data_IF_451738199823
#
_entry.id   IF_451738199823
#
_cell.length_a   1.000
_cell.length_b   1.000
_cell.length_c   1.000
_cell.angle_alpha   90.00
_cell.angle_beta   90.00
_cell.angle_gamma   90.00
#
_symmetry.space_group_name_H-M   'P 1'
#
loop_
_entity.id
_entity.type
_entity.pdbx_description
1 polymer ?
#
# COMPACT_ATOMS: atom_id res chain seq x y z
N UNK A 1 25.62 37.38 -20.42
CA UNK A 1 24.26 37.11 -21.14
C UNK A 1 24.46 35.32 -20.87
N UNK A 2 24.71 34.48 -20.96
CA UNK A 2 24.50 33.05 -20.77
C UNK A 2 23.79 32.83 -19.28
N UNK A 3 25.11 33.08 -18.60
CA UNK A 3 24.96 33.30 -17.12
C UNK A 3 23.48 33.85 -16.29
N UNK A 4 23.15 34.77 -16.86
CA UNK A 4 21.93 35.17 -16.83
C UNK A 4 20.23 34.50 -17.27
N UNK A 5 20.52 34.01 -18.23
CA UNK A 5 19.51 32.81 -18.59
C UNK A 5 19.16 31.99 -17.90
N UNK A 6 20.45 31.22 -17.24
CA UNK A 6 20.26 30.04 -16.71
C UNK A 6 20.12 29.97 -15.52
N UNK A 7 20.03 31.19 -14.42
CA UNK A 7 19.82 31.86 -13.78
C UNK A 7 17.70 32.20 -13.61
N UNK A 8 17.49 32.88 -14.39
CA UNK A 8 15.99 33.14 -15.02
C UNK A 8 15.29 32.21 -15.00
N UNK A 9 16.05 30.72 -16.24
CA UNK A 9 15.54 29.15 -15.90
C UNK A 9 15.29 28.77 -14.73
N UNK A 10 16.72 28.79 -13.95
CA UNK A 10 16.52 28.44 -12.47
C UNK A 10 15.09 28.92 -11.58
N UNK A 11 15.19 29.89 -11.35
CA UNK A 11 14.38 30.77 -10.62
C UNK A 11 13.17 30.08 -11.45
N UNK A 12 12.81 30.51 -12.53
CA UNK A 12 11.27 29.94 -13.48
C UNK A 12 11.30 28.54 -12.85
N UNK A 13 11.61 27.44 -13.44
CA UNK A 13 11.60 26.56 -12.44
C UNK A 13 11.34 26.39 -10.88
N UNK A 14 12.13 26.80 -9.70
CA UNK A 14 12.21 26.81 -8.61
C UNK A 14 10.48 27.61 -8.38
N UNK A 15 10.07 28.36 -8.68
CA UNK A 15 8.98 28.89 -8.55
C UNK A 15 7.64 28.20 -9.21
N UNK A 16 7.45 27.49 -10.10
CA UNK A 16 6.57 26.57 -10.79
C UNK A 16 6.31 25.38 -9.92
N UNK A 17 7.69 25.18 -9.58
CA UNK A 17 7.69 24.04 -8.09
C UNK A 17 6.89 24.08 -7.18
N UNK A 18 6.86 25.47 -6.12
CA UNK A 18 6.07 25.53 -5.33
C UNK A 18 5.15 26.40 -5.64
N UNK A 19 4.59 26.59 -6.43
CA UNK A 19 2.74 27.60 -6.70
C UNK A 19 1.96 26.86 -6.86
N UNK A 20 2.01 25.61 -6.96
CA UNK A 20 0.58 24.44 -7.05
C UNK A 20 0.38 24.46 -5.52
N UNK A 21 0.90 24.73 -4.48
CA UNK A 21 0.96 24.58 -2.95
C UNK A 21 0.96 23.49 -2.09
N UNK A 22 0.90 23.13 -0.98
CA UNK A 22 1.54 22.51 -0.48
C UNK A 22 0.91 21.49 -0.20
N UNK A 23 0.51 20.53 -0.97
CA UNK A 23 0.13 19.81 -1.12
C UNK A 23 0.87 18.47 -0.66
N UNK A 24 0.34 17.28 -0.03
CA UNK A 24 1.19 16.22 0.19
C UNK A 24 1.52 15.38 -1.17
N UNK A 25 0.29 15.63 -2.26
CA UNK A 25 0.80 15.11 -3.40
C UNK A 25 2.03 15.70 -4.07
N UNK A 26 2.86 16.01 -4.50
CA UNK A 26 4.23 16.29 -5.05
C UNK A 26 4.24 16.41 -6.07
N UNK A 27 3.48 15.37 -7.15
CA UNK A 27 2.88 15.49 -8.30
C UNK A 27 2.72 16.78 -9.04
N UNK A 28 1.58 17.29 -8.82
CA UNK A 28 1.07 18.70 -9.59
C UNK A 28 2.38 19.76 -9.26
N UNK A 29 3.16 19.95 -8.81
CA UNK A 29 4.71 20.34 -8.15
C UNK A 29 5.32 20.15 -9.04
N UNK A 30 5.75 18.85 -9.41
CA UNK A 30 6.61 18.19 -9.96
C UNK A 30 5.86 18.48 -11.97
N UNK A 31 4.84 17.96 -11.78
CA UNK A 31 4.34 18.62 -13.50
C UNK A 31 4.71 20.42 -14.00
N UNK A 32 4.34 20.79 -12.88
CA UNK A 32 4.37 22.44 -13.13
C UNK A 32 5.65 23.34 -13.53
N UNK A 33 6.60 22.22 -12.23
CA UNK A 33 7.85 22.62 -12.34
C UNK A 33 8.81 21.92 -13.87
N UNK A 34 8.52 20.56 -14.34
CA UNK A 34 8.40 20.28 -15.71
C UNK A 34 8.41 20.93 -17.03
N UNK A 35 7.24 21.48 -16.57
CA UNK A 35 6.45 22.05 -18.09
C UNK A 35 7.37 22.97 -18.25
N UNK A 36 7.51 24.29 -16.75
CA UNK A 36 8.09 25.30 -17.45
C UNK A 36 9.13 25.15 -17.62
N UNK A 37 10.43 23.76 -17.34
CA UNK A 37 11.33 23.84 -17.70
C UNK A 37 11.29 23.30 -19.13
N UNK A 38 10.68 22.39 -19.65
CA UNK A 38 10.01 22.25 -21.60
C UNK A 38 10.09 23.53 -22.16
N UNK A 39 8.67 24.33 -21.51
CA UNK A 39 9.47 25.23 -22.50
C UNK A 39 10.53 26.45 -22.34
N UNK A 40 10.82 26.44 -21.28
CA UNK A 40 12.06 27.15 -21.11
C UNK A 40 12.97 26.45 -22.11
N UNK A 41 13.50 25.50 -21.90
CA UNK A 41 14.87 24.32 -22.67
C UNK A 41 14.26 25.06 -24.41
N UNK A 42 12.70 24.87 -24.84
CA UNK A 42 12.27 25.30 -26.16
C UNK A 42 12.76 26.78 -26.65
N UNK A 43 12.16 27.83 -25.81
CA UNK A 43 12.30 28.64 -25.95
C UNK A 43 13.96 29.27 -25.76
N UNK A 44 14.80 28.69 -24.87
CA UNK A 44 16.14 28.25 -25.72
C UNK A 44 16.59 28.29 -26.68
N UNK A 45 16.53 26.98 -27.38
CA UNK A 45 16.78 26.37 -28.32
C UNK A 45 16.63 27.38 -29.37
N UNK A 46 14.89 28.02 -29.59
CA UNK A 46 14.63 29.24 -30.63
C UNK A 46 15.44 30.56 -30.36
N UNK A 47 15.88 30.68 -29.04
CA UNK A 47 17.36 32.12 -29.03
C UNK A 47 18.54 31.73 -29.65
N UNK A 48 18.92 30.71 -29.44
CA UNK A 48 20.13 30.14 -29.72
C UNK A 48 20.02 30.05 -31.27
N UNK A 49 18.63 29.49 -31.80
CA UNK A 49 19.05 29.34 -33.53
C UNK A 49 18.34 30.96 -34.13
N UNK A 50 18.45 31.87 -33.53
CA UNK A 50 17.95 33.20 -34.32
C UNK A 50 19.10 33.83 -34.22
N UNK A 51 20.13 33.39 -32.93
CA UNK A 51 21.40 34.52 -33.57
C UNK A 51 22.57 34.33 -34.23
N UNK A 52 22.47 35.41 -35.11
CA UNK A 52 23.38 35.23 -36.25
C UNK A 52 24.96 35.26 -35.99
N UNK A 53 25.14 35.36 -34.77
CA UNK A 53 26.87 35.94 -34.01
C UNK A 53 27.40 34.06 -33.77
N UNK A 54 26.73 33.38 -34.18
CA UNK A 54 27.30 32.03 -33.96
C UNK A 54 27.64 31.21 -35.04
N UNK A 55 28.97 30.68 -34.72
CA UNK A 55 29.43 29.79 -35.87
C UNK A 55 28.41 28.67 -35.98
N UNK A 56 28.40 28.20 -37.66
CA UNK A 56 27.45 26.69 -37.99
C UNK A 56 28.02 25.58 -37.06
N UNK A 57 29.62 25.32 -36.72
CA UNK A 57 29.79 24.41 -35.90
C UNK A 57 29.02 24.53 -34.20
N UNK A 58 29.01 25.73 -33.86
CA UNK A 58 28.64 25.95 -32.19
C UNK A 58 27.26 25.96 -31.65
N UNK A 59 26.58 26.37 -33.43
CA UNK A 59 25.16 26.65 -33.23
C UNK A 59 24.82 25.18 -33.13
N UNK A 60 25.36 24.06 -34.29
CA UNK A 60 24.87 22.38 -34.07
C UNK A 60 25.18 22.05 -32.31
N UNK A 61 26.38 22.13 -31.74
CA UNK A 61 26.83 21.62 -30.77
C UNK A 61 26.13 21.84 -30.17
N UNK A 62 25.13 23.31 -29.87
CA UNK A 62 24.11 24.13 -28.93
C UNK A 62 22.98 23.37 -28.72
N UNK A 63 22.41 22.55 -30.09
CA UNK A 63 21.11 22.26 -30.88
C UNK A 63 21.00 20.72 -30.35
N UNK A 64 22.48 20.32 -30.70
CA UNK A 64 22.53 18.98 -29.97
C UNK A 64 22.50 18.68 -28.29
N UNK A 65 23.27 19.26 -27.85
CA UNK A 65 22.92 19.63 -26.00
C UNK A 65 21.87 19.78 -25.77
N UNK A 66 21.00 20.35 -27.21
CA UNK A 66 19.89 21.16 -26.00
C UNK A 66 18.79 19.79 -26.56
N UNK A 67 18.98 18.84 -27.43
CA UNK A 67 17.76 18.07 -27.71
C UNK A 67 18.37 17.02 -26.82
N UNK A 68 19.06 16.91 -26.52
CA UNK A 68 19.71 15.53 -25.65
C UNK A 68 19.16 16.23 -23.97
N UNK A 69 18.99 17.33 -23.99
CA UNK A 69 18.78 17.50 -22.56
C UNK A 69 17.28 17.42 -22.35
N UNK A 70 16.19 17.96 -23.38
CA UNK A 70 15.45 18.02 -23.87
C UNK A 70 14.72 16.54 -23.63
N UNK A 71 15.54 15.43 -24.02
CA UNK A 71 15.26 13.98 -24.47
C UNK A 71 15.34 13.90 -22.65
N UNK A 72 16.37 13.64 -22.50
CA UNK A 72 16.66 12.86 -20.79
C UNK A 72 15.74 13.67 -19.98
N UNK A 73 15.28 15.16 -20.08
CA UNK A 73 14.32 15.71 -19.26
C UNK A 73 12.70 14.69 -18.92
N UNK A 74 12.55 14.32 -20.48
CA UNK A 74 11.70 13.50 -20.79
C UNK A 74 11.54 12.65 -20.23
N UNK A 75 12.69 11.75 -20.63
CA UNK A 75 13.19 10.40 -19.87
C UNK A 75 12.98 10.05 -18.69
N UNK A 76 13.57 11.20 -18.00
CA UNK A 76 13.61 11.34 -16.48
C UNK A 76 12.38 11.40 -15.80
N UNK A 77 11.55 11.83 -16.07
CA UNK A 77 10.24 12.03 -15.73
C UNK A 77 9.42 11.16 -15.95
N UNK A 78 8.99 10.37 -17.43
CA UNK A 78 8.72 8.58 -17.44
C UNK A 78 9.13 8.11 -16.44
N UNK A 79 10.25 7.69 -16.22
CA UNK A 79 11.09 7.12 -15.49
C UNK A 79 10.62 7.04 -14.09
N UNK A 80 10.68 8.29 -13.52
CA UNK A 80 10.00 8.80 -11.95
C UNK A 80 8.25 8.24 -11.80
N UNK A 81 7.73 8.95 -13.40
CA UNK A 81 6.21 7.89 -13.10
C UNK A 81 6.33 6.47 -12.94
N UNK A 82 6.75 5.92 -13.54
CA UNK A 82 6.97 4.33 -13.27
C UNK A 82 7.03 4.27 -12.28
N UNK A 83 8.08 4.48 -11.64
CA UNK A 83 8.93 4.19 -10.46
C UNK A 83 7.85 3.97 -9.04
N UNK A 84 7.16 5.82 -9.40
CA UNK A 84 6.31 6.07 -8.11
C UNK A 84 5.33 5.36 -8.42
N UNK A 85 4.32 4.48 -9.34
CA UNK A 85 3.98 3.48 -9.59
C UNK A 85 4.43 2.04 -9.30
N UNK A 86 5.09 1.97 -9.45
CA UNK A 86 5.85 0.64 -9.11
C UNK A 86 6.30 0.53 -7.65
N UNK A 87 6.51 1.47 -7.35
CA UNK A 87 6.51 1.75 -5.92
C UNK A 87 4.89 1.32 -4.49
N UNK A 88 4.30 2.76 -5.70
CA UNK A 88 2.85 2.04 -4.78
C UNK A 88 1.88 0.84 -4.65
N UNK A 89 2.40 0.17 -5.73
CA UNK A 89 1.82 -1.25 -6.20
C UNK A 89 2.69 -2.40 -5.48
N UNK A 90 3.94 -2.09 -5.26
CA UNK A 90 4.88 -2.95 -4.50
C UNK A 90 4.73 -2.55 -2.67
N UNK A 91 4.59 -1.53 -2.29
CA UNK A 91 3.94 -1.06 -0.85
C UNK A 91 2.78 -1.93 -0.82
N UNK A 92 1.90 -1.94 -1.40
CA UNK A 92 0.58 -2.24 -1.26
C UNK A 92 0.71 -3.56 -1.16
N UNK A 93 1.57 -4.64 -2.12
CA UNK A 93 2.05 -5.79 -2.11
C UNK A 93 2.31 -6.35 -0.81
N UNK A 94 3.94 -5.84 -0.25
CA UNK A 94 4.07 -5.75 0.90
C UNK A 94 3.24 -5.73 2.22
N UNK A 95 2.72 -5.04 1.86
CA UNK A 95 1.65 -4.39 3.24
C UNK A 95 0.67 -5.63 3.12
N UNK A 96 -0.01 -5.91 1.93
CA UNK A 96 -0.46 -7.10 1.70
C UNK A 96 0.07 -8.16 2.76
N UNK A 97 1.06 -8.80 2.27
CA UNK A 97 1.91 -9.95 2.61
C UNK A 97 2.16 -10.21 3.94
N UNK A 98 2.89 -8.79 4.39
CA UNK A 98 2.55 -8.26 6.51
C UNK A 98 1.62 -8.45 6.71
N UNK A 99 0.78 -8.13 6.86
CA UNK A 99 -0.77 -8.27 7.02
C UNK A 99 -1.37 -9.78 7.59
N UNK A 100 -1.27 -10.30 5.88
CA UNK A 100 -1.63 -11.56 5.97
C UNK A 100 -1.13 -12.77 6.98
N UNK A 101 0.50 -12.17 7.22
CA UNK A 101 1.15 -12.97 8.33
C UNK A 101 1.17 -12.37 9.67
N UNK A 102 0.67 -11.88 10.05
CA UNK A 102 -0.02 -10.76 11.09
C UNK A 102 -1.17 -11.59 11.52
N UNK A 103 -2.18 -11.87 10.16
CA UNK A 103 -3.52 -11.93 10.58
C UNK A 103 -3.63 -13.36 11.22
N UNK A 104 -2.64 -14.10 10.56
CA UNK A 104 -2.49 -15.83 10.43
C UNK A 104 -2.13 -16.17 11.61
N UNK A 105 -0.77 -15.36 12.09
CA UNK A 105 -0.30 -15.65 13.59
C UNK A 105 -1.27 -15.58 14.34
N UNK A 106 -2.18 -14.19 14.41
CA UNK A 106 -2.85 -14.23 15.60
C UNK A 106 -4.02 -14.86 15.81
N UNK A 107 -5.07 -15.34 14.80
CA UNK A 107 -5.85 -15.98 14.61
C UNK A 107 -5.43 -17.51 14.96
N UNK A 108 -4.23 -18.01 14.69
CA UNK A 108 -3.36 -19.46 14.85
C UNK A 108 -3.45 -19.53 16.15
N UNK A 109 -2.98 -18.57 16.87
CA UNK A 109 -1.88 -18.35 18.33
C UNK A 109 -3.64 -18.63 19.55
N UNK A 110 -4.26 -17.58 18.91
CA UNK A 110 -5.83 -17.46 19.34
C UNK A 110 -6.67 -19.10 20.07
N UNK A 111 -6.50 -19.84 18.66
CA UNK A 111 -6.93 -21.19 18.49
C UNK A 111 -6.19 -22.16 19.01
N UNK A 112 -4.95 -22.21 19.14
CA UNK A 112 -4.15 -22.87 19.28
C UNK A 112 -4.31 -23.28 21.27
N UNK A 113 -4.11 -21.70 21.21
CA UNK A 113 -4.18 -21.66 23.44
C UNK A 113 -5.82 -22.75 23.65
N UNK A 114 -6.88 -22.56 22.54
CA UNK A 114 -7.89 -23.15 22.82
C UNK A 114 -7.67 -24.52 23.06
N UNK A 115 -7.03 -25.10 21.90
CA UNK A 115 -6.76 -26.62 21.56
C UNK A 115 -5.55 -27.10 23.04
N UNK A 116 -4.79 -25.85 23.23
CA UNK A 116 -4.14 -26.77 24.44
C UNK A 116 -4.99 -26.54 25.77
N UNK A 117 -5.50 -25.89 25.99
CA UNK A 117 -6.23 -25.63 26.94
C UNK A 117 -7.42 -26.63 27.14
N UNK A 118 -7.72 -27.56 26.18
CA UNK A 118 -8.49 -28.71 25.51
C UNK A 118 -8.30 -29.78 25.82
N UNK A 119 -6.69 -29.90 25.17
CA UNK A 119 -6.25 -31.43 26.14
C UNK A 119 -6.07 -31.24 27.52
N UNK A 120 -5.59 -30.35 27.82
CA UNK A 120 -5.05 -30.30 29.06
C UNK A 120 -6.45 -30.43 30.42
N UNK A 121 -7.45 -29.41 29.86
CA UNK A 121 -9.40 -29.93 30.18
C UNK A 121 -9.51 -31.44 30.40
N UNK A 122 -8.66 -32.52 29.26
CA UNK A 122 -9.49 -33.84 28.96
C UNK A 122 -10.42 -34.92 30.46
N UNK A 123 -9.96 -34.27 31.17
CA UNK A 123 -10.31 -34.60 32.75
C UNK A 123 -12.14 -34.20 32.67
N UNK A 124 -12.79 -33.19 31.91
CA UNK A 124 -13.44 -32.56 32.81
C UNK A 124 -15.05 -32.84 31.70
N UNK A 125 -14.52 -33.38 30.62
CA UNK A 125 -15.59 -34.02 29.29
C UNK A 125 -16.03 -32.31 28.56
N UNK A 126 -15.72 -31.39 28.50
CA UNK A 126 -15.53 -30.06 27.80
C UNK A 126 -15.98 -30.06 26.21
N UNK A 127 -16.88 -29.51 25.50
CA UNK A 127 -16.47 -29.45 24.07
C UNK A 127 -15.84 -28.36 23.89
N UNK A 128 -15.08 -28.58 22.74
CA UNK A 128 -14.34 -27.50 21.96
C UNK A 128 -15.06 -25.68 22.11
N UNK A 129 -15.98 -25.73 21.18
CA UNK A 129 -16.84 -24.60 21.66
C UNK A 129 -17.01 -24.01 23.35
N UNK A 130 -17.19 -25.10 24.36
CA UNK A 130 -17.02 -24.88 25.88
C UNK A 130 -15.78 -24.22 26.14
N UNK A 131 -14.42 -24.92 25.95
CA UNK A 131 -13.05 -24.66 26.39
C UNK A 131 -12.88 -23.50 25.83
N UNK A 132 -13.52 -22.89 24.34
CA UNK A 132 -13.26 -21.32 23.46
C UNK A 132 -14.19 -20.46 24.46
N UNK A 133 -15.51 -20.86 24.69
CA UNK A 133 -16.17 -19.53 25.30
C UNK A 133 -15.63 -19.53 27.04
N UNK A 134 -15.30 -20.36 27.35
CA UNK A 134 -14.40 -20.13 28.52
C UNK A 134 -13.24 -19.33 28.45
N UNK A 135 -12.91 -19.62 27.49
CA UNK A 135 -11.41 -18.87 27.50
C UNK A 135 -11.31 -17.21 26.90
N UNK A 136 -12.59 -16.64 26.22
CA UNK A 136 -12.61 -16.38 25.59
C UNK A 136 -14.21 -15.31 25.75
N UNK A 137 -14.89 -14.23 26.18
CA UNK A 137 -16.13 -13.69 26.76
C UNK A 137 -17.27 -14.22 25.50
N UNK A 138 -18.74 -14.60 25.82
CA UNK A 138 -18.83 -15.07 24.66
C UNK A 138 -19.79 -13.64 23.69
N UNK A 139 -18.88 -13.79 22.71
CA UNK A 139 -19.25 -12.76 21.98
C UNK A 139 -20.36 -14.26 21.00
N UNK A 140 -21.36 -13.00 20.16
CA UNK A 140 -21.91 -13.51 19.26
C UNK A 140 -21.42 -14.21 17.74
N UNK A 141 -21.71 -15.26 17.10
CA UNK A 141 -21.41 -15.52 15.70
C UNK A 141 -21.45 -13.82 15.06
N UNK A 142 -20.31 -13.23 14.55
CA UNK A 142 -20.32 -12.32 13.38
C UNK A 142 -19.82 -11.47 14.35
N UNK A 143 -19.79 -10.82 15.73
CA UNK A 143 -18.94 -9.80 16.67
C UNK A 143 -17.61 -9.88 16.20
N UNK A 144 -16.93 -8.96 16.18
CA UNK A 144 -15.43 -8.43 16.06
C UNK A 144 -14.74 -8.74 17.29
N UNK A 145 -13.73 -9.26 16.99
CA UNK A 145 -12.14 -10.11 18.16
C UNK A 145 -12.42 -8.75 18.96
N UNK A 146 -12.37 -7.66 18.75
CA UNK A 146 -11.94 -7.07 19.63
C UNK A 146 -13.07 -6.17 20.72
N UNK A 147 -14.11 -7.13 20.54
CA UNK A 147 -15.40 -7.56 21.51
C UNK A 147 -15.22 -8.47 22.15
N UNK A 148 -14.23 -9.60 22.05
CA UNK A 148 -13.99 -11.17 22.29
C UNK A 148 -12.49 -10.55 22.96
N UNK A 149 -11.68 -10.00 22.79
CA UNK A 149 -10.50 -10.29 23.71
C UNK A 149 -10.31 -8.76 24.54
N UNK A 150 -10.25 -8.73 26.02
CA UNK A 150 -10.02 -7.73 26.77
C UNK A 150 -8.53 -8.23 27.01
N UNK A 151 -7.48 -8.97 26.39
CA UNK A 151 -6.33 -8.87 26.28
C UNK A 151 -5.25 -8.20 26.13
N UNK A 152 -4.16 -7.00 26.88
CA UNK A 152 -3.63 -6.59 27.15
C UNK A 152 -2.63 -5.87 26.23
N UNK A 153 -3.17 -6.43 24.57
CA UNK A 153 -2.26 -5.92 23.24
C UNK A 153 -3.27 -4.57 22.91
N UNK A 154 -2.58 -3.30 22.75
CA UNK A 154 -3.16 -1.93 22.53
C UNK A 154 -3.73 -1.65 21.64
N UNK A 155 -3.89 -2.29 20.63
CA UNK A 155 -5.03 -2.49 19.88
C UNK A 155 -4.98 -3.24 19.14
N UNK A 156 -6.63 -4.57 19.37
CA UNK A 156 -6.96 -5.96 18.83
C UNK A 156 -7.27 -5.05 17.36
N UNK A 157 -7.34 -6.07 16.60
CA UNK A 157 -8.00 -5.32 15.23
C UNK A 157 -9.02 -5.88 15.21
N UNK A 158 -10.36 -4.87 15.09
CA UNK A 158 -11.66 -4.82 14.50
C UNK A 158 -11.47 -5.96 13.01
N UNK A 159 -10.85 -6.29 12.94
CA UNK A 159 -10.92 -7.62 11.57
C UNK A 159 -11.04 -8.75 11.88
N UNK A 160 -10.67 -9.15 12.97
CA UNK A 160 -11.14 -10.76 13.28
C UNK A 160 -12.87 -11.18 13.78
N UNK A 161 -13.29 -11.86 13.22
CA UNK A 161 -14.42 -12.34 13.09
C UNK A 161 -14.62 -13.36 13.90
N UNK A 162 -15.44 -13.91 14.82
CA UNK A 162 -16.42 -15.40 15.26
C UNK A 162 -17.25 -15.76 13.97
N UNK A 163 -17.00 -16.81 13.33
CA UNK A 163 -18.25 -17.23 12.18
C UNK A 163 -18.95 -18.22 12.16
N UNK A 164 -18.39 -19.31 13.33
CA UNK A 164 -18.70 -20.55 14.14
C UNK A 164 -18.13 -21.13 15.22
N UNK A 165 -19.00 -21.30 15.92
CA UNK A 165 -18.69 -22.32 17.07
C UNK A 165 -19.70 -23.23 17.13
N UNK A 166 -19.26 -24.31 16.70
CA UNK A 166 -19.49 -25.84 17.52
C UNK A 166 -19.01 -26.56 18.32
N UNK A 167 -19.28 -27.82 19.20
CA UNK A 167 -18.83 -28.62 19.84
C UNK A 167 -17.60 -29.08 19.34
N UNK A 168 -17.57 -29.37 17.63
CA UNK A 168 -16.76 -30.00 17.07
C UNK A 168 -15.09 -29.26 16.45
N UNK A 169 -15.69 -28.20 16.19
CA UNK A 169 -15.00 -26.96 15.65
C UNK A 169 -15.12 -25.78 15.80
N UNK A 170 -14.37 -24.69 15.53
CA UNK A 170 -14.84 -23.33 15.79
C UNK A 170 -14.00 -22.51 15.07
N UNK A 171 -14.37 -21.56 14.13
CA UNK A 171 -14.37 -21.10 13.20
C UNK A 171 -14.38 -19.34 12.99
N UNK A 172 -12.88 -19.32 12.56
CA UNK A 172 -12.21 -17.30 12.91
C UNK A 172 -11.85 -16.99 11.63
N UNK A 173 -12.50 -15.71 11.08
CA UNK A 173 -12.24 -15.23 9.93
C UNK A 173 -11.49 -14.10 10.52
N UNK A 174 -10.39 -13.58 9.75
CA UNK A 174 -9.66 -12.55 9.96
C UNK A 174 -9.75 -11.73 8.66
N UNK A 175 -10.02 -10.66 8.02
CA UNK A 175 -9.84 -9.59 7.21
C UNK A 175 -8.86 -8.38 7.39
N UNK A 176 -8.09 -8.32 6.00
CA UNK A 176 -6.99 -7.46 6.32
C UNK A 176 -7.67 -6.54 4.79
N UNK A 177 -7.76 -4.61 5.00
CA UNK A 177 -7.77 -4.56 3.95
C UNK A 177 -6.91 -4.31 2.81
N UNK A 178 -7.49 -4.85 1.35
CA UNK A 178 -6.49 -4.97 0.24
C UNK A 178 -5.88 -3.88 -0.23
N UNK A 179 -4.75 -3.20 0.00
CA UNK A 179 -3.48 -1.82 -0.11
C UNK A 179 -3.38 -1.47 -1.54
N UNK A 180 -3.86 -2.28 -2.40
CA UNK A 180 -3.72 -2.27 -3.95
C UNK A 180 -4.64 -0.88 -4.01
N UNK A 181 -5.24 0.09 -3.63
CA UNK A 181 -5.49 1.23 -3.70
C UNK A 181 -6.65 1.06 -5.58
N UNK A 182 -6.82 -0.33 -5.82
CA UNK A 182 -7.91 -0.43 -6.84
C UNK A 182 -9.52 -1.51 -5.59
N UNK A 183 -10.14 -1.04 -5.70
CA UNK A 183 -11.40 -1.84 -5.14
C UNK A 183 -11.43 -3.29 -6.44
N UNK A 184 -10.64 -4.26 -5.19
CA UNK A 184 -11.25 -5.52 -5.92
C UNK A 184 -12.16 -6.05 -6.17
N UNK A 185 -12.65 -6.90 -6.94
CA UNK A 185 -14.14 -7.12 -7.86
C UNK A 185 -14.39 -8.20 -6.77
N UNK A 186 -13.95 -9.09 -5.99
CA UNK A 186 -14.03 -10.47 -5.26
C UNK A 186 -14.79 -9.86 -4.07
N UNK A 187 -15.98 -10.64 -3.57
CA UNK A 187 -16.84 -10.45 -2.65
C UNK A 187 -16.24 -11.43 -1.44
N UNK A 188 -16.27 -10.83 -0.27
CA UNK A 188 -15.85 -11.39 1.07
C UNK A 188 -17.32 -11.90 1.75
N UNK A 189 -17.37 -13.03 2.71
CA UNK A 189 -18.29 -13.78 3.00
C UNK A 189 -19.20 -13.19 3.50
N UNK A 190 -18.93 -11.76 3.97
CA UNK A 190 -20.06 -10.55 4.37
C UNK A 190 -21.06 -9.39 3.69
N UNK A 191 -20.12 -10.09 2.34
CA UNK A 191 -20.58 -9.13 1.16
C UNK A 191 -19.70 -7.81 0.90
N UNK A 192 -18.91 -6.95 1.83
CA UNK A 192 -17.64 -5.97 0.94
C UNK A 192 -17.23 -6.49 0.32
N UNK A 193 -16.26 -6.10 -0.29
CA UNK A 193 -15.68 -6.03 -1.72
C UNK A 193 -13.97 -5.38 -1.12
N UNK A 194 -12.75 -6.34 -1.91
CA UNK A 194 -11.74 -6.16 -1.36
C UNK A 194 -11.20 -6.15 0.35
N UNK A 195 -11.01 -6.92 0.50
CA UNK A 195 -10.64 -7.72 2.03
C UNK A 195 -9.92 -8.90 1.71
N UNK A 196 -8.64 -9.39 1.92
CA UNK A 196 -8.04 -10.07 1.84
C UNK A 196 -8.61 -10.96 3.31
N UNK A 197 -8.65 -12.82 3.10
CA UNK A 197 -9.79 -13.28 4.16
C UNK A 197 -8.60 -14.21 4.52
N UNK A 198 -8.47 -14.89 6.08
CA UNK A 198 -7.79 -15.63 6.30
C UNK A 198 -8.51 -16.43 7.32
N UNK A 199 -9.29 -17.71 6.71
CA UNK A 199 -10.12 -18.60 7.64
C UNK A 199 -9.45 -20.02 8.10
N UNK A 200 -9.54 -19.33 9.66
CA UNK A 200 -8.52 -20.74 10.19
C UNK A 200 -10.27 -21.64 11.05
N UNK A 201 -9.93 -23.02 10.69
CA UNK A 201 -10.62 -24.06 11.33
C UNK A 201 -10.55 -24.58 12.19
N UNK A 202 -10.20 -24.26 13.45
CA UNK A 202 -9.90 -25.44 15.16
C UNK A 202 -10.98 -27.01 14.89
N UNK A 203 -10.19 -27.65 14.82
CA UNK A 203 -10.85 -28.88 15.51
C UNK A 203 -10.19 -29.75 16.45
N UNK A 204 -10.74 -30.86 16.78
CA UNK A 204 -10.29 -31.95 17.50
C UNK A 204 -8.90 -32.56 17.40
N UNK A 205 -8.52 -32.88 15.28
CA UNK A 205 -7.57 -33.05 15.04
C UNK A 205 -5.96 -32.24 15.03
N UNK A 206 -6.78 -30.72 14.71
CA UNK A 206 -5.97 -29.97 14.77
C UNK A 206 -6.46 -28.92 14.45
N UNK A 207 -5.56 -28.19 13.94
CA UNK A 207 -5.72 -26.61 13.16
C UNK A 207 -5.82 -26.12 11.82
N UNK A 208 -6.57 -26.17 10.92
CA UNK A 208 -6.89 -25.78 9.54
C UNK A 208 -6.91 -24.38 9.21
N UNK A 209 -6.20 -24.22 7.77
CA UNK A 209 -6.04 -22.34 7.11
C UNK A 209 -6.20 -22.82 6.03
N UNK A 210 -6.87 -21.55 5.47
CA UNK A 210 -7.55 -21.43 4.39
C UNK A 210 -7.22 -19.82 3.67
N UNK A 211 -6.50 -19.33 3.61
CA UNK A 211 -6.44 -18.36 2.61
C UNK A 211 -7.25 -18.01 1.37
N UNK A 212 -8.62 -17.40 2.14
CA UNK A 212 -9.41 -16.85 0.76
C UNK A 212 -9.12 -15.42 0.30
N UNK A 213 -9.25 -15.40 -1.07
CA UNK A 213 -9.31 -14.06 -1.96
C UNK A 213 -7.94 -13.31 -1.94
#
# INVERSE_FOLDING_TARGET
MTALWLLVGFVLVGVAFYLPGRTTDLWPNINAAGLVLLAYLVALLAVFYRRKDLTLRRRNVIILLSAVSVIAAVLSWRQMEDQSNWQRNKLGEIGSIIGRGIYNDMVKDSLLVVLEDFYHNNGKKLSLGEVYKKRYPPGNVGDAWSTIEQSGRPNPPDDVFLVEISDSHVVLVARHPWYRGNNAEFLNFNGPKGTLQVRATLTQKGLQYVTEN
#
